data_IF_004431496346
#
_entry.id   IF_004431496346
#
_cell.length_a   1.000
_cell.length_b   1.000
_cell.length_c   1.000
_cell.angle_alpha   90.00
_cell.angle_beta   90.00
_cell.angle_gamma   90.00
#
_symmetry.space_group_name_H-M   'P 1'
#
loop_
_entity.id
_entity.type
_entity.pdbx_description
1 polymer ?
#
# COMPACT_ATOMS: atom_id res chain seq x y z
N UNK A 1 -3.30 6.00 -21.33
CA UNK A 1 -3.11 5.63 -19.71
C UNK A 1 -4.16 4.16 -20.26
N UNK A 2 -3.68 3.20 -19.86
CA UNK A 2 -4.90 1.91 -19.90
C UNK A 2 -5.17 1.84 -18.61
N UNK A 3 -6.81 1.37 -19.00
CA UNK A 3 -7.56 1.22 -17.44
C UNK A 3 -8.08 0.01 -17.58
N UNK A 4 -8.23 -1.04 -16.23
CA UNK A 4 -8.97 -2.03 -16.11
C UNK A 4 -9.21 -2.22 -14.57
N UNK A 5 -10.47 -2.92 -15.05
CA UNK A 5 -11.28 -3.32 -13.68
C UNK A 5 -11.62 -4.97 -13.86
N UNK A 6 -10.37 -6.04 -13.31
CA UNK A 6 -10.55 -7.30 -13.75
C UNK A 6 -10.51 -8.13 -12.24
N UNK A 7 -10.55 -9.76 -12.27
CA UNK A 7 -10.81 -10.37 -11.50
C UNK A 7 -9.34 -11.47 -11.35
N UNK A 8 -8.40 -10.95 -10.35
CA UNK A 8 -7.10 -11.26 -10.26
C UNK A 8 -7.54 -13.01 -9.18
N UNK A 9 -6.86 -13.86 -10.01
CA UNK A 9 -7.47 -15.14 -9.43
C UNK A 9 -6.27 -15.75 -8.21
N UNK A 10 -7.55 -15.87 -7.24
CA UNK A 10 -6.56 -16.05 -5.58
C UNK A 10 -6.63 -17.53 -5.28
N UNK A 11 -6.14 -18.16 -4.35
CA UNK A 11 -6.06 -19.27 -3.74
C UNK A 11 -7.43 -19.29 -2.69
N UNK A 12 -7.90 -18.41 -2.27
CA UNK A 12 -9.25 -17.76 -1.80
C UNK A 12 -10.63 -16.65 -2.63
N UNK A 13 -10.13 -17.51 -4.13
CA UNK A 13 -11.47 -16.65 -5.18
C UNK A 13 -11.16 -15.45 -5.36
N UNK A 14 -12.07 -15.02 -6.68
CA UNK A 14 -11.42 -13.99 -7.62
C UNK A 14 -11.72 -12.55 -6.50
N UNK A 15 -10.52 -11.95 -6.80
CA UNK A 15 -9.90 -10.63 -6.22
C UNK A 15 -10.16 -9.43 -7.61
N UNK A 16 -11.42 -8.67 -7.14
CA UNK A 16 -11.79 -7.19 -8.02
C UNK A 16 -10.50 -6.76 -8.11
N UNK A 17 -9.49 -6.16 -8.96
CA UNK A 17 -8.76 -5.20 -9.01
C UNK A 17 -8.73 -4.44 -9.95
N UNK A 18 -8.56 -2.78 -9.54
CA UNK A 18 -8.03 -2.11 -10.35
C UNK A 18 -6.49 -1.49 -10.77
N UNK A 19 -6.76 -2.46 -12.21
CA UNK A 19 -4.78 -1.86 -12.74
C UNK A 19 -5.06 -0.80 -13.82
N UNK A 20 -4.16 -0.47 -13.67
CA UNK A 20 -3.34 0.97 -14.60
C UNK A 20 -2.14 0.89 -14.67
N UNK A 21 -2.04 1.54 -16.07
CA UNK A 21 -0.37 1.84 -16.04
C UNK A 21 -0.11 2.54 -17.39
N UNK A 22 0.93 3.10 -18.30
CA UNK A 22 1.02 3.90 -18.66
C UNK A 22 0.53 3.11 -20.46
N UNK A 23 0.39 3.08 -21.37
CA UNK A 23 0.57 2.87 -22.88
C UNK A 23 1.85 2.22 -22.92
N UNK A 24 1.75 1.02 -23.44
CA UNK A 24 2.85 0.18 -23.05
C UNK A 24 3.10 -0.15 -24.90
N UNK A 25 2.42 0.81 -26.07
CA UNK A 25 2.78 0.49 -27.55
C UNK A 25 4.38 1.06 -27.57
N UNK A 26 5.12 0.24 -29.02
CA UNK A 26 6.37 0.74 -29.19
C UNK A 26 7.25 1.90 -29.10
N UNK A 27 6.55 2.98 -29.04
CA UNK A 27 6.91 4.69 -28.44
C UNK A 27 6.81 4.82 -27.72
N UNK A 28 6.12 4.20 -26.20
CA UNK A 28 5.69 4.41 -24.75
C UNK A 28 6.55 3.55 -23.91
N UNK A 29 7.52 3.30 -24.57
CA UNK A 29 8.71 3.00 -23.21
C UNK A 29 8.28 1.95 -22.46
N UNK A 30 7.67 0.91 -22.67
CA UNK A 30 7.75 0.02 -21.57
C UNK A 30 8.04 -1.30 -21.96
N UNK A 31 8.09 -2.19 -21.02
CA UNK A 31 7.79 -2.33 -19.92
C UNK A 31 7.93 -1.52 -18.60
N UNK A 32 6.57 -1.26 -17.60
CA UNK A 32 6.82 -0.23 -16.42
C UNK A 32 7.40 -1.16 -15.64
N UNK A 33 7.97 -0.54 -14.53
CA UNK A 33 7.88 -1.17 -12.66
C UNK A 33 6.60 -1.22 -12.14
N UNK A 34 6.40 -2.33 -11.55
CA UNK A 34 5.40 -2.59 -10.93
C UNK A 34 5.06 -1.83 -9.74
N UNK A 35 4.27 -1.66 -9.31
CA UNK A 35 3.65 -0.91 -8.00
C UNK A 35 2.31 -1.80 -7.45
N UNK A 36 2.22 -2.68 -6.05
CA UNK A 36 1.51 -2.66 -5.99
C UNK A 36 0.87 -1.92 -4.46
N UNK A 37 -0.48 -1.61 -4.84
CA UNK A 37 -1.00 -0.37 -3.81
C UNK A 37 -2.03 -1.10 -2.95
N UNK A 38 -1.83 -1.24 -1.39
CA UNK A 38 -2.42 -2.18 -0.44
C UNK A 38 -3.40 -0.61 -0.40
N UNK A 39 -5.08 -0.79 -0.62
CA UNK A 39 -5.87 0.10 -0.10
C UNK A 39 -6.44 0.27 1.34
N UNK A 40 -6.84 1.44 1.79
CA UNK A 40 -7.32 1.75 3.24
C UNK A 40 -8.64 0.91 3.58
N UNK A 41 -9.39 1.03 4.44
CA UNK A 41 -10.37 0.87 5.39
C UNK A 41 -11.49 0.71 4.63
N UNK A 42 -11.53 1.98 4.08
CA UNK A 42 -12.51 2.74 3.61
C UNK A 42 -13.26 1.97 2.09
N UNK A 43 -12.38 1.13 1.82
CA UNK A 43 -12.33 0.24 0.61
C UNK A 43 -11.93 0.91 -0.70
N UNK A 44 -11.92 0.11 -1.31
CA UNK A 44 -11.39 0.07 -3.38
C UNK A 44 -12.42 1.12 -3.84
N UNK A 45 -11.92 2.37 -4.25
CA UNK A 45 -13.22 3.45 -4.63
C UNK A 45 -12.23 4.26 -5.52
N UNK A 46 -12.86 5.57 -5.95
CA UNK A 46 -12.68 6.09 -7.51
C UNK A 46 -11.36 7.09 -6.15
N UNK A 47 -11.36 7.45 -5.70
CA UNK A 47 -10.34 8.20 -4.92
C UNK A 47 -8.73 7.00 -4.82
N UNK A 48 -9.13 6.66 -4.63
CA UNK A 48 -7.73 5.24 -4.88
C UNK A 48 -7.64 4.60 -6.15
N UNK A 49 -8.43 4.93 -7.47
CA UNK A 49 -8.16 4.83 -8.49
C UNK A 49 -7.32 6.14 -9.02
N UNK A 50 -8.03 7.00 -8.50
CA UNK A 50 -6.99 8.53 -9.19
C UNK A 50 -5.56 8.66 -8.26
N UNK A 51 -5.35 7.84 -7.18
CA UNK A 51 -4.21 7.64 -6.44
C UNK A 51 -3.04 6.99 -7.28
N UNK A 52 -4.07 6.00 -7.58
CA UNK A 52 -3.38 4.85 -8.91
C UNK A 52 -2.92 5.18 -10.08
N UNK A 53 -3.83 6.44 -10.48
CA UNK A 53 -3.54 6.76 -11.93
C UNK A 53 -2.26 8.06 -11.91
N UNK A 54 -2.93 8.65 -10.48
CA UNK A 54 -1.01 9.84 -10.38
C UNK A 54 0.35 8.59 -10.73
N UNK A 55 0.26 7.65 -9.84
CA UNK A 55 1.37 6.57 -10.21
C UNK A 55 1.41 6.25 -11.76
N UNK A 56 0.53 5.65 -12.47
CA UNK A 56 0.56 5.27 -13.58
C UNK A 56 1.51 6.22 -14.58
N UNK A 57 0.65 7.99 -14.40
CA UNK A 57 0.84 8.96 -14.98
C UNK A 57 2.90 9.11 -14.89
N UNK A 58 3.03 8.51 -14.15
CA UNK A 58 4.83 8.73 -13.67
C UNK A 58 5.47 7.56 -14.46
N UNK A 59 5.07 6.70 -15.00
CA UNK A 59 5.69 5.69 -15.69
C UNK A 59 5.20 3.79 -14.61
N UNK A 60 4.50 4.03 -13.70
CA UNK A 60 4.47 2.19 -13.33
C UNK A 60 3.27 1.73 -13.84
N UNK A 61 3.26 0.56 -13.98
CA UNK A 61 2.25 -0.09 -13.74
C UNK A 61 1.80 -0.57 -12.34
N UNK A 62 0.34 -0.17 -12.27
CA UNK A 62 0.00 -0.38 -10.60
C UNK A 62 -1.39 -1.02 -10.30
N UNK A 63 -1.30 -2.28 -9.48
CA UNK A 63 -2.32 -2.80 -8.99
C UNK A 63 -3.06 -2.84 -7.66
N UNK A 64 -4.16 -2.03 -7.99
CA UNK A 64 -4.87 -2.12 -6.58
C UNK A 64 -5.95 -2.95 -6.25
N UNK A 65 -5.60 -4.01 -5.60
CA UNK A 65 -6.73 -4.79 -5.34
C UNK A 65 -7.80 -4.33 -3.99
N UNK A 66 -8.93 -5.43 -4.44
CA UNK A 66 -10.41 -5.26 -3.13
C UNK A 66 -9.46 -6.15 -1.86
N UNK A 67 -9.17 -6.05 -0.87
CA UNK A 67 -8.60 -6.85 -0.12
C UNK A 67 -9.91 -7.53 0.54
N UNK A 68 -11.09 -6.96 0.45
CA UNK A 68 -11.91 -7.56 1.08
C UNK A 68 -12.58 -8.64 0.15
N UNK A 69 -12.05 -8.84 -0.96
CA UNK A 69 -12.65 -9.82 -1.79
C UNK A 69 -13.70 -11.33 -1.32
N UNK A 70 -12.65 -12.05 -0.03
CA UNK A 70 -13.53 -13.19 0.27
C UNK A 70 -14.69 -12.90 0.98
N UNK A 71 -15.11 -12.07 0.97
CA UNK A 71 -16.35 -11.09 2.11
C UNK A 71 -17.47 -10.56 1.25
N UNK A 72 -16.38 -9.59 0.67
CA UNK A 72 -17.50 -8.69 -0.55
C UNK A 72 -16.65 -8.23 -1.45
N UNK A 73 -17.49 -7.91 -2.70
CA UNK A 73 -17.00 -7.66 -3.87
C UNK A 73 -16.63 -6.29 -3.90
N UNK A 74 -17.46 -5.35 -3.63
CA UNK A 74 -18.14 -4.10 -3.27
C UNK A 74 -17.83 -2.83 -2.32
N UNK A 75 -17.38 -3.83 -1.04
CA UNK A 75 -17.35 -2.63 0.10
C UNK A 75 -16.64 -1.23 -0.29
N UNK A 76 -17.58 -0.50 -0.17
CA UNK A 76 -17.06 1.19 0.37
C UNK A 76 -17.61 1.54 1.34
N UNK A 77 -17.15 2.43 1.91
CA UNK A 77 -17.46 3.40 3.18
C UNK A 77 -18.13 4.30 2.52
N UNK A 78 -19.52 4.45 2.01
CA UNK A 78 -19.81 5.74 1.46
C UNK A 78 -20.41 6.48 2.27
N UNK A 79 -20.53 6.84 3.34
CA UNK A 79 -21.45 7.09 4.44
C UNK A 79 -20.74 6.55 6.26
N UNK A 80 -20.60 7.44 7.03
CA UNK A 80 -19.93 7.19 8.22
C UNK A 80 -21.21 6.77 9.66
N UNK A 81 -22.00 5.91 8.73
CA UNK A 81 -22.91 5.52 9.97
C UNK A 81 -22.54 4.56 11.10
N UNK A 82 -23.28 4.36 12.04
CA UNK A 82 -22.72 3.06 12.71
C UNK A 82 -22.32 1.82 12.36
N UNK A 83 -23.77 1.18 11.48
CA UNK A 83 -23.86 0.59 10.90
C UNK A 83 -22.91 0.17 9.71
N UNK A 84 -22.46 1.07 9.05
CA UNK A 84 -21.48 1.39 8.01
C UNK A 84 -19.58 0.70 8.56
N UNK A 85 -19.34 1.31 9.49
CA UNK A 85 -18.54 1.57 10.32
C UNK A 85 -18.37 0.09 10.98
N UNK A 86 -19.38 -0.91 11.68
CA UNK A 86 -19.19 -1.74 12.10
C UNK A 86 -18.89 -2.83 11.08
N UNK A 87 -19.48 -2.87 9.63
CA UNK A 87 -19.54 -3.93 9.03
C UNK A 87 -17.87 -3.75 8.65
N UNK A 88 -17.44 -2.47 8.11
CA UNK A 88 -15.97 -1.92 7.92
C UNK A 88 -15.07 -2.76 8.80
N UNK A 89 -15.00 -2.73 10.09
CA UNK A 89 -14.45 -3.24 11.12
C UNK A 89 -14.46 -5.09 11.08
N UNK A 90 -15.91 -5.15 10.61
CA UNK A 90 -16.01 -6.84 10.46
C UNK A 90 -15.22 -7.02 9.38
N UNK A 91 -14.92 -6.81 8.47
CA UNK A 91 -14.47 -7.18 6.91
C UNK A 91 -12.68 -6.68 7.24
N UNK A 92 -12.34 -5.78 7.95
CA UNK A 92 -10.52 -5.21 8.59
C UNK A 92 -10.45 -6.90 9.36
N UNK A 93 -11.53 -7.16 10.31
CA UNK A 93 -10.58 -8.09 11.13
C UNK A 93 -10.66 -9.62 10.42
N UNK A 94 -10.90 -9.23 9.45
CA UNK A 94 -10.71 -10.76 8.25
C UNK A 94 -9.30 -10.83 8.13
N UNK A 95 -8.19 -9.61 8.33
CA UNK A 95 -7.35 -9.87 7.20
C UNK A 95 -6.02 -9.82 8.37
N UNK A 96 -5.11 -10.53 7.81
CA UNK A 96 -4.21 -10.44 8.55
C UNK A 96 -2.61 -10.80 7.53
N UNK A 97 -1.50 -11.48 7.93
CA UNK A 97 -0.59 -11.41 7.56
C UNK A 97 -0.21 -12.63 6.64
N UNK A 98 -1.17 -13.91 6.40
CA UNK A 98 -1.76 -14.86 5.88
C UNK A 98 -2.55 -14.72 4.57
N UNK A 99 -3.21 -13.59 5.32
CA UNK A 99 -4.39 -12.93 3.78
C UNK A 99 -3.70 -12.73 2.81
N UNK A 100 -2.91 -11.18 3.53
CA UNK A 100 -1.70 -10.79 2.71
C UNK A 100 -1.00 -11.62 1.78
N UNK A 101 -0.17 -12.75 2.16
CA UNK A 101 0.28 -12.99 1.76
C UNK A 101 0.02 -13.69 0.18
N UNK A 102 -1.33 -14.80 0.09
CA UNK A 102 -2.26 -15.21 -0.52
C UNK A 102 -2.52 -14.07 -1.57
N UNK A 103 -2.97 -13.16 -1.05
CA UNK A 103 -3.03 -11.59 -1.75
C UNK A 103 -2.05 -11.23 -3.00
N UNK A 104 -0.96 -10.88 -2.22
CA UNK A 104 0.65 -10.91 -2.78
C UNK A 104 0.92 -11.63 -3.76
N UNK A 105 1.01 -12.79 -3.87
CA UNK A 105 1.22 -13.58 -4.50
C UNK A 105 0.31 -14.04 -5.43
N UNK A 106 -0.57 -14.01 -5.90
CA UNK A 106 -1.52 -13.87 -6.58
C UNK A 106 -1.46 -12.58 -7.63
N UNK A 107 -1.11 -11.76 -6.78
CA UNK A 107 -0.49 -10.12 -7.54
C UNK A 107 0.59 -10.06 -8.59
N UNK A 108 1.96 -10.91 -7.86
CA UNK A 108 3.25 -11.13 -8.47
C UNK A 108 3.00 -11.90 -9.66
N UNK A 109 1.67 -13.41 -9.27
CA UNK A 109 1.64 -13.89 -10.37
C UNK A 109 1.10 -13.39 -11.55
N UNK A 110 0.09 -12.57 -11.11
CA UNK A 110 -0.86 -11.84 -12.37
C UNK A 110 0.05 -10.92 -13.39
N UNK A 111 1.12 -10.18 -12.21
CA UNK A 111 1.76 -9.51 -12.70
C UNK A 111 2.72 -9.95 -13.88
N UNK A 112 3.57 -11.00 -13.58
CA UNK A 112 4.15 -11.93 -14.54
C UNK A 112 3.73 -12.14 -15.72
N UNK A 113 2.39 -12.38 -15.96
CA UNK A 113 1.65 -12.60 -17.13
C UNK A 113 1.75 -11.09 -18.03
N UNK A 114 2.01 -10.07 -17.54
CA UNK A 114 1.57 -9.03 -18.41
C UNK A 114 2.71 -8.07 -18.87
N UNK A 115 2.79 -8.12 -20.34
CA UNK A 115 3.59 -8.04 -21.41
C UNK A 115 3.88 -6.22 -21.07
N UNK A 116 2.97 -5.67 -20.65
CA UNK A 116 3.51 -4.27 -20.03
C UNK A 116 3.79 -4.05 -18.50
N UNK A 117 4.14 -4.90 -17.58
CA UNK A 117 4.91 -5.02 -16.49
C UNK A 117 6.14 -5.40 -16.43
N UNK A 118 7.05 -4.97 -15.83
CA UNK A 118 8.68 -5.03 -15.61
C UNK A 118 8.39 -5.57 -13.82
N UNK A 119 8.84 -6.70 -14.37
CA UNK A 119 8.75 -7.52 -12.81
C UNK A 119 10.16 -7.89 -12.27
N UNK A 120 10.99 -7.33 -12.73
CA UNK A 120 12.59 -7.35 -11.97
C UNK A 120 12.15 -5.76 -11.34
N UNK A 121 11.65 -5.41 -11.07
CA UNK A 121 11.28 -3.93 -10.01
C UNK A 121 9.72 -3.87 -9.63
N UNK A 122 9.32 -4.35 -8.58
CA UNK A 122 8.50 -4.23 -7.70
C UNK A 122 8.51 -3.51 -6.54
N UNK A 123 7.76 -2.41 -6.05
CA UNK A 123 7.95 -1.93 -5.18
C UNK A 123 6.07 -1.91 -4.89
N UNK A 124 6.08 -1.67 -2.98
CA UNK A 124 4.63 -1.46 -2.88
C UNK A 124 4.47 0.21 -1.90
N UNK A 125 3.26 0.25 -2.18
CA UNK A 125 2.30 1.20 -1.19
C UNK A 125 1.39 1.28 -0.99
N UNK A 126 1.39 1.15 0.69
CA UNK A 126 0.13 1.13 1.32
C UNK A 126 -0.38 2.08 2.63
N UNK A 127 -1.93 2.62 2.61
CA UNK A 127 -2.36 3.40 2.66
C UNK A 127 -3.63 3.11 4.27
N UNK A 128 -3.21 4.03 5.32
CA UNK A 128 -4.29 3.05 6.58
C UNK A 128 -3.64 1.83 7.27
N UNK A 129 -4.76 0.90 7.30
CA UNK A 129 -5.18 -0.49 7.02
C UNK A 129 -3.81 -1.15 6.11
N UNK A 130 -3.60 -0.47 5.10
CA UNK A 130 -2.51 -1.15 3.75
C UNK A 130 -0.86 -1.17 4.33
N UNK A 131 -0.95 0.15 5.39
CA UNK A 131 0.35 0.01 5.84
C UNK A 131 0.85 -1.27 6.48
N UNK A 132 0.30 -2.09 7.41
CA UNK A 132 0.90 -3.53 7.83
C UNK A 132 1.61 -4.32 6.76
N UNK A 133 0.31 -4.36 5.66
CA UNK A 133 0.25 -5.38 4.50
C UNK A 133 1.67 -4.79 3.74
N UNK A 134 2.12 -3.77 2.90
CA UNK A 134 3.58 -3.63 3.04
C UNK A 134 4.49 -4.22 3.74
N UNK A 135 4.52 -4.19 4.93
CA UNK A 135 5.55 -5.11 5.90
C UNK A 135 5.38 -6.41 5.38
N UNK A 136 4.11 -6.97 5.90
CA UNK A 136 3.96 -8.06 5.58
C UNK A 136 4.32 -9.12 4.06
N UNK A 137 3.95 -8.52 3.23
CA UNK A 137 4.64 -8.65 1.88
C UNK A 137 6.14 -8.66 1.35
N UNK A 138 6.09 -7.77 2.09
CA UNK A 138 7.93 -7.89 1.96
C UNK A 138 8.70 -9.21 2.82
N UNK A 139 8.19 -9.08 3.70
CA UNK A 139 8.31 -10.63 5.25
C UNK A 139 8.01 -12.20 3.89
N UNK A 140 6.84 -12.10 3.45
CA UNK A 140 6.75 -12.81 2.87
C UNK A 140 7.60 -13.07 1.13
N UNK A 141 7.98 -12.17 0.67
CA UNK A 141 8.34 -12.00 -0.65
C UNK A 141 9.81 -11.24 -0.57
N UNK A 142 10.57 -11.63 0.67
CA UNK A 142 11.86 -11.00 0.21
C UNK A 142 13.13 -10.55 -1.42
N UNK A 143 12.69 -11.41 -1.32
CA UNK A 143 13.66 -11.19 -3.07
C UNK A 143 12.76 -10.69 -4.45
N UNK A 144 11.17 -10.53 -3.64
CA UNK A 144 10.82 -9.55 -4.81
C UNK A 144 10.40 -8.36 -5.26
N UNK A 145 10.83 -7.70 -3.41
CA UNK A 145 10.09 -6.44 -3.45
C UNK A 145 11.55 -5.64 -3.53
N UNK A 146 11.55 -4.44 -4.36
CA UNK A 146 13.04 -3.55 -3.99
C UNK A 146 12.63 -2.84 -3.14
N UNK A 147 10.93 -2.09 -2.69
CA UNK A 147 11.07 -1.45 -1.89
C UNK A 147 9.50 -1.52 -1.20
N UNK A 148 9.51 -0.78 -0.14
CA UNK A 148 8.20 -0.67 0.56
C UNK A 148 7.65 0.76 0.55
N UNK A 149 6.37 1.15 1.12
CA UNK A 149 5.91 2.87 1.45
C UNK A 149 4.63 2.32 2.25
N UNK A 150 4.96 2.63 3.56
CA UNK A 150 3.53 1.92 4.57
C UNK A 150 3.36 4.51 5.25
N UNK A 151 2.11 4.50 4.45
CA UNK A 151 1.43 5.63 4.80
C UNK A 151 0.89 6.03 5.72
N UNK A 152 0.73 6.73 6.70
CA UNK A 152 0.13 6.92 8.05
C UNK A 152 -0.62 5.40 8.25
N UNK A 153 0.56 4.54 7.88
CA UNK A 153 -0.07 2.79 8.80
C UNK A 153 -0.72 2.38 9.96
N UNK A 154 -1.87 2.08 10.22
CA UNK A 154 -2.40 1.71 11.36
C UNK A 154 -2.15 0.40 12.03
N UNK A 155 -1.83 0.30 12.64
CA UNK A 155 -1.69 -0.65 13.83
C UNK A 155 -0.66 -1.66 12.91
N UNK A 156 0.73 -0.76 13.16
CA UNK A 156 2.04 -1.09 13.06
C UNK A 156 2.79 -1.81 14.45
N UNK A 157 2.36 -1.70 15.36
CA UNK A 157 2.61 -2.04 16.43
C UNK A 157 1.54 -2.60 17.41
N UNK A 158 1.29 -3.83 17.43
CA UNK A 158 0.40 -5.09 18.32
C UNK A 158 0.69 -6.17 18.94
N UNK A 159 0.27 -6.19 20.23
CA UNK A 159 0.63 -7.40 20.96
C UNK A 159 0.80 -8.93 20.08
N UNK A 160 0.09 -8.95 18.27
CA UNK A 160 -0.01 -10.39 17.77
C UNK A 160 1.38 -10.82 17.24
N UNK A 161 1.48 -11.55 17.20
CA UNK A 161 2.75 -12.43 17.33
C UNK A 161 2.86 -12.32 15.65
N UNK A 162 2.55 -12.33 14.59
CA UNK A 162 2.06 -11.32 13.25
C UNK A 162 2.59 -9.67 13.29
N UNK A 163 2.91 -9.18 14.30
CA UNK A 163 2.78 -7.95 14.41
C UNK A 163 3.90 -7.41 13.29
N UNK A 164 3.47 -6.20 12.47
CA UNK A 164 4.55 -5.42 11.39
C UNK A 164 6.16 -5.34 12.18
N UNK A 165 6.18 -4.70 12.61
CA UNK A 165 6.97 -4.06 14.41
C UNK A 165 8.20 -5.66 13.74
N UNK A 166 7.33 -6.57 14.58
CA UNK A 166 8.48 -7.70 14.96
C UNK A 166 9.02 -8.67 13.67
N UNK A 167 8.08 -8.26 12.36
CA UNK A 167 8.77 -8.97 11.37
C UNK A 167 10.03 -7.57 10.43
N UNK A 168 10.13 -6.62 10.97
CA UNK A 168 10.93 -5.48 10.10
C UNK A 168 11.92 -6.20 10.26
N UNK A 169 12.77 -7.26 11.07
CA UNK A 169 13.93 -7.56 10.74
C UNK A 169 14.40 -7.91 10.19
N UNK A 170 12.99 -9.23 8.99
CA UNK A 170 13.29 -9.64 8.09
C UNK A 170 13.46 -8.77 6.67
N UNK A 171 13.07 -7.58 6.38
CA UNK A 171 13.28 -6.61 5.43
C UNK A 171 14.48 -6.30 5.20
N UNK A 172 14.55 -6.72 3.20
CA UNK A 172 15.73 -7.04 2.82
C UNK A 172 15.68 -5.89 2.26
N UNK A 173 14.70 -4.99 1.42
CA UNK A 173 14.17 -3.69 0.71
C UNK A 173 14.07 -2.78 1.14
N UNK A 174 14.35 -1.47 0.72
CA UNK A 174 14.84 0.30 1.31
C UNK A 174 12.53 0.12 1.67
N UNK A 175 12.87 0.73 2.67
CA UNK A 175 11.28 0.88 3.26
C UNK A 175 11.43 2.73 4.09
N UNK A 176 9.69 3.38 3.71
CA UNK A 176 9.23 4.38 3.55
C UNK A 176 8.30 4.60 4.68
N UNK A 177 8.02 5.00 5.97
CA UNK A 177 7.23 5.09 6.53
C UNK A 177 6.75 6.69 7.03
N UNK A 178 5.47 7.46 6.29
CA UNK A 178 4.81 8.34 6.62
C UNK A 178 3.96 8.23 8.05
N UNK A 179 4.37 9.04 9.15
CA UNK A 179 3.41 8.72 10.61
C UNK A 179 2.79 10.08 10.37
N UNK A 180 1.80 10.00 10.67
CA UNK A 180 0.82 11.03 11.22
C UNK A 180 1.42 11.51 12.84
N UNK A 181 0.73 12.81 13.04
CA UNK A 181 1.65 13.52 14.40
C UNK A 181 0.16 12.90 15.41
N UNK A 182 -1.24 13.26 14.86
CA UNK A 182 -2.37 12.91 15.40
C UNK A 182 -3.03 11.97 15.28
N UNK A 183 -2.26 10.94 15.51
CA UNK A 183 -2.98 9.87 14.95
C UNK A 183 -3.23 8.61 16.32
N UNK A 184 -4.39 8.09 16.16
CA UNK A 184 -5.10 7.38 17.55
C UNK A 184 -4.67 5.78 16.82
N UNK A 185 -4.30 5.71 15.56
CA UNK A 185 -3.64 3.80 15.46
C UNK A 185 -2.46 3.37 15.47
N UNK A 186 -1.57 4.80 15.28
CA UNK A 186 -0.08 4.84 15.56
C UNK A 186 0.26 5.81 16.82
N UNK A 187 -0.08 5.86 17.84
CA UNK A 187 0.58 6.67 19.17
C UNK A 187 2.24 6.86 19.16
N UNK A 188 2.32 7.88 19.66
CA UNK A 188 3.61 7.94 19.98
C UNK A 188 4.80 7.13 19.86
N UNK A 189 4.28 6.58 21.13
CA UNK A 189 4.83 4.97 21.62
C UNK A 189 4.98 3.97 20.88
N UNK A 190 4.05 4.32 20.06
CA UNK A 190 4.22 2.86 18.63
C UNK A 190 4.78 3.28 17.69
N UNK A 191 4.89 4.88 17.20
CA UNK A 191 6.06 5.07 16.25
C UNK A 191 7.63 5.36 16.77
N UNK A 192 7.95 5.19 18.35
CA UNK A 192 9.32 5.12 18.62
C UNK A 192 9.20 3.29 18.37
N UNK A 193 8.52 2.68 18.87
CA UNK A 193 8.87 1.08 18.64
C UNK A 193 8.79 0.88 17.13
N UNK A 194 8.05 1.20 16.48
CA UNK A 194 8.46 1.13 15.09
C UNK A 194 9.29 1.83 14.67
N UNK A 195 10.59 2.39 14.94
CA UNK A 195 12.07 3.29 14.30
C UNK A 195 12.94 2.53 15.15
N UNK A 196 12.93 1.76 16.20
CA UNK A 196 13.42 1.11 16.98
C UNK A 196 13.62 0.03 16.37
N UNK A 197 12.58 -0.91 16.19
CA UNK A 197 12.48 -1.93 15.11
C UNK A 197 13.32 -1.93 13.94
N UNK A 198 13.10 -0.65 12.86
CA UNK A 198 13.47 0.16 11.80
C UNK A 198 14.98 -0.31 11.73
N UNK A 199 15.81 0.63 13.05
CA UNK A 199 17.27 0.80 13.49
C UNK A 199 17.52 -0.81 13.74
N UNK A 200 16.76 -1.59 14.53
CA UNK A 200 17.58 -2.43 14.53
C UNK A 200 17.41 -3.77 13.32
N UNK A 201 16.95 -3.77 12.01
CA UNK A 201 16.99 -4.05 10.58
C UNK A 201 17.96 -4.03 10.13
N UNK A 202 18.49 -3.09 10.49
CA UNK A 202 19.62 -2.77 9.66
C UNK A 202 19.56 -2.23 8.00
N UNK A 203 18.50 -2.81 7.61
CA UNK A 203 17.64 -2.14 5.88
C UNK A 203 17.65 -0.95 6.28
N UNK A 204 17.79 -0.29 4.76
CA UNK A 204 18.04 1.04 4.26
C UNK A 204 16.04 1.55 4.66
N UNK A 205 16.13 2.56 5.68
CA UNK A 205 14.83 3.14 5.44
C UNK A 205 15.20 4.81 6.02
N UNK A 206 13.43 5.48 6.32
CA UNK A 206 13.31 6.27 6.49
C UNK A 206 11.61 6.58 6.98
N UNK A 207 11.91 6.65 8.27
CA UNK A 207 10.70 7.27 9.17
C UNK A 207 10.30 8.72 9.46
N UNK A 208 9.74 8.95 8.66
CA UNK A 208 9.35 10.29 8.89
C UNK A 208 7.80 11.23 9.36
N UNK A 209 8.10 11.88 10.45
CA UNK A 209 6.86 12.29 11.25
C UNK A 209 6.09 13.47 10.66
N UNK A 210 5.17 13.96 10.16
CA UNK A 210 4.46 14.63 9.94
C UNK A 210 3.80 15.06 10.77
N UNK A 211 4.51 17.11 11.13
CA UNK A 211 3.79 17.80 12.41
C UNK A 211 2.05 18.52 12.01
N UNK A 212 1.07 18.25 12.89
CA UNK A 212 -0.02 18.88 12.66
C UNK A 212 -1.12 17.61 11.98
N UNK A 213 -0.57 16.49 10.74
CA UNK A 213 -0.94 15.69 10.15
C UNK A 213 -1.84 15.05 11.06
N UNK A 214 -3.08 14.71 10.74
CA UNK A 214 -3.94 13.12 11.11
C UNK A 214 -4.15 12.40 10.36
N UNK A 215 -4.61 11.51 10.92
CA UNK A 215 -4.90 9.87 10.22
C UNK A 215 -5.04 9.99 8.76
N UNK A 216 -5.01 10.16 8.00
CA UNK A 216 -5.31 10.38 6.48
C UNK A 216 -5.20 11.56 6.01
N UNK A 217 -4.38 12.08 6.19
CA UNK A 217 -4.10 13.47 5.55
C UNK A 217 -3.73 13.49 4.40
N UNK A 218 -3.83 12.33 3.64
CA UNK A 218 -2.89 12.25 2.02
C UNK A 218 -4.56 12.50 1.19
N UNK A 219 -5.58 11.94 2.02
CA UNK A 219 -7.25 11.85 1.27
C UNK A 219 -7.44 13.05 0.57
N UNK A 220 -7.95 13.50 -0.27
CA UNK A 220 -8.45 15.19 -0.66
C UNK A 220 -10.15 15.06 -0.20
N UNK A 221 -10.27 13.64 -0.63
CA UNK A 221 -12.37 14.00 0.04
C UNK A 221 -12.29 13.74 1.29
N UNK A 222 -11.43 13.17 2.29
CA UNK A 222 -11.51 14.10 4.03
C UNK A 222 -11.50 15.16 4.60
N UNK A 223 -12.93 16.17 4.40
CA UNK A 223 -13.08 16.97 4.60
C UNK A 223 -12.44 17.23 6.41
N UNK A 224 -11.79 18.07 6.38
CA UNK A 224 -11.04 18.07 8.15
C UNK A 224 -9.55 17.76 8.39
N UNK A 225 -9.33 16.80 7.08
CA UNK A 225 -8.53 15.85 7.65
C UNK A 225 -6.99 16.13 6.64
N UNK A 226 -7.43 16.44 5.41
CA UNK A 226 -6.54 16.04 4.39
C UNK A 226 -5.91 17.55 4.75
N UNK A 227 -4.35 17.66 4.43
CA UNK A 227 -3.34 18.46 4.40
C UNK A 227 -2.75 18.43 3.41
N UNK A 228 -2.54 19.59 2.45
CA UNK A 228 -2.42 19.70 0.95
C UNK A 228 -0.81 19.52 1.19
N UNK A 229 -0.04 20.14 2.18
CA UNK A 229 1.21 20.05 1.99
C UNK A 229 1.68 19.01 2.71
N UNK A 230 1.30 18.17 3.42
CA UNK A 230 1.94 17.22 4.00
C UNK A 230 1.43 15.99 2.64
N UNK A 231 0.48 16.20 2.34
CA UNK A 231 0.08 14.73 1.23
C UNK A 231 1.04 15.15 -0.47
N UNK A 232 1.29 16.28 -0.41
CA UNK A 232 2.39 16.40 -1.66
C UNK A 232 3.67 16.23 -1.40
N UNK A 233 4.39 16.39 0.17
CA UNK A 233 5.42 15.89 0.15
C UNK A 233 5.32 14.27 0.28
N UNK A 234 4.22 13.92 0.52
CA UNK A 234 4.39 12.06 0.94
C UNK A 234 4.71 11.93 -0.39
N UNK A 235 4.01 12.31 -1.04
CA UNK A 235 4.05 12.01 -2.66
C UNK A 235 5.33 12.18 -3.17
N UNK A 236 6.16 13.82 -3.01
CA UNK A 236 7.44 13.63 -3.42
C UNK A 236 8.30 12.44 -2.64
N UNK A 237 8.17 11.81 -2.00
CA UNK A 237 9.06 11.40 -1.02
C UNK A 237 8.42 10.13 -1.58
N UNK A 238 7.33 9.00 -2.26
CA UNK A 238 7.27 8.46 -2.48
C UNK A 238 7.66 8.23 -3.85
N UNK A 239 7.64 9.23 -4.69
CA UNK A 239 8.02 9.24 -6.12
C UNK A 239 9.49 9.21 -5.78
N UNK A 240 10.78 9.53 -4.92
CA UNK A 240 11.57 9.84 -4.81
C UNK A 240 12.40 8.27 -4.41
N UNK A 241 11.43 7.41 -3.68
CA UNK A 241 11.49 5.98 -3.33
C UNK A 241 11.82 5.53 -4.67
N UNK A 242 10.36 5.33 -4.90
CA UNK A 242 10.35 4.60 -6.69
C UNK A 242 11.24 5.17 -7.42
N UNK A 243 11.61 6.16 -7.74
CA UNK A 243 12.64 6.53 -8.73
C UNK A 243 13.97 5.98 -8.84
N UNK A 244 14.32 5.75 -7.35
CA UNK A 244 15.50 5.27 -7.41
C UNK A 244 15.74 3.82 -6.70
N UNK A 245 14.59 3.01 -6.61
CA UNK A 245 14.63 1.50 -6.64
C UNK A 245 13.68 1.02 -7.99
N UNK A 246 12.86 1.43 -8.27
CA UNK A 246 12.28 0.94 -9.41
C UNK A 246 12.78 1.05 -10.68
N UNK A 247 13.26 2.72 -11.12
CA UNK A 247 13.40 3.23 -12.15
C UNK A 247 15.39 2.68 -13.05
N UNK A 248 15.38 2.02 -13.66
CA UNK A 248 16.44 2.16 -14.41
C UNK A 248 17.43 3.16 -14.15
N UNK A 249 18.35 3.43 -13.75
CA UNK A 249 19.64 4.01 -13.97
C UNK A 249 20.23 4.23 -15.37
#
# INVERSE_FOLDING_TARGET
>A
MVEQHLDIATADGPMNSFVVHPDAGPEAGGPHPVVLFYMDAPGKREELHDMARRLASVGYFVVLPNLYHRRSRDFQLRERTEPAMAEMFALLATLDARTTEVDTRAMLDFVATQPAADVRRIGTVGYCMGGPFVVWAAAAFPERLACIASIHGANMVTDRADSPHRVLATLRCESYFACAEIDRWAPPADVALLQAALQESGAPHRLELYPGAQHGFVFPQRAGVYERAAAERHWERLFSLFARTLQRQ
#
